data_IF_729279356889
#
_entry.id   IF_729279356889
#
_cell.length_a   1.000
_cell.length_b   1.000
_cell.length_c   1.000
_cell.angle_alpha   90.00
_cell.angle_beta   90.00
_cell.angle_gamma   90.00
#
_symmetry.space_group_name_H-M   'P 1'
#
loop_
_entity.id
_entity.type
_entity.pdbx_description
1 polymer ?
#
# COMPACT_ATOMS: atom_id res chain seq x y z
N UNK A 1 38.15 16.69 -23.29
CA UNK A 1 36.74 16.72 -24.50
C UNK A 1 36.47 18.52 -24.85
N UNK A 2 36.73 18.65 -25.99
CA UNK A 2 35.94 20.31 -26.31
C UNK A 2 34.71 20.54 -26.14
N UNK A 3 34.50 21.87 -25.09
CA UNK A 3 33.29 22.06 -25.49
C UNK A 3 32.93 22.60 -26.84
N UNK A 4 31.36 23.02 -25.96
CA UNK A 4 30.39 23.12 -27.56
C UNK A 4 30.67 24.45 -28.24
N UNK A 5 31.37 25.05 -27.80
CA UNK A 5 32.31 26.58 -28.35
C UNK A 5 33.60 26.17 -29.21
N UNK A 6 34.44 24.67 -28.31
CA UNK A 6 35.32 24.55 -29.08
C UNK A 6 36.44 25.09 -28.34
N UNK A 7 36.33 25.58 -26.49
CA UNK A 7 37.36 25.20 -25.80
C UNK A 7 37.86 24.15 -25.28
N UNK A 8 39.02 23.78 -24.89
CA UNK A 8 39.64 22.71 -24.54
C UNK A 8 40.16 22.55 -23.32
N UNK A 9 40.34 21.55 -22.39
CA UNK A 9 40.88 21.40 -21.51
C UNK A 9 42.23 21.95 -21.59
N UNK A 10 42.96 22.79 -20.68
CA UNK A 10 44.42 23.03 -20.23
C UNK A 10 45.39 21.55 -20.40
N UNK A 11 44.87 21.06 -19.25
CA UNK A 11 45.53 19.86 -18.60
C UNK A 11 44.42 18.51 -18.44
N UNK A 12 44.69 17.63 -18.50
CA UNK A 12 44.19 16.29 -18.29
C UNK A 12 43.97 16.69 -16.72
N UNK A 13 42.35 16.27 -16.43
CA UNK A 13 41.90 16.17 -14.89
C UNK A 13 41.51 14.67 -14.74
N UNK A 14 42.57 14.13 -13.91
CA UNK A 14 42.17 12.74 -13.43
C UNK A 14 41.20 12.72 -12.42
N UNK A 15 39.77 12.20 -12.07
CA UNK A 15 38.89 12.42 -10.68
C UNK A 15 38.88 10.85 -10.91
N UNK A 16 39.03 10.78 -9.48
CA UNK A 16 38.80 8.99 -8.83
C UNK A 16 37.21 9.44 -7.80
N UNK A 17 36.06 8.82 -8.39
CA UNK A 17 34.64 8.79 -7.50
C UNK A 17 34.20 7.73 -7.71
N UNK A 18 34.37 7.49 -6.35
CA UNK A 18 34.03 6.24 -5.56
C UNK A 18 32.11 6.13 -5.42
N UNK A 19 31.18 5.61 -6.41
CA UNK A 19 29.72 5.49 -5.67
C UNK A 19 29.42 4.69 -5.07
N UNK A 20 28.89 4.85 -3.67
CA UNK A 20 28.55 3.24 -2.77
C UNK A 20 27.44 2.41 -3.53
N UNK A 21 27.26 1.16 -3.59
CA UNK A 21 25.94 0.64 -3.38
C UNK A 21 24.63 1.29 -2.90
N UNK A 22 23.75 1.15 -3.27
CA UNK A 22 22.42 1.87 -2.77
C UNK A 22 22.07 0.47 -1.48
N UNK A 23 21.61 1.18 -0.81
CA UNK A 23 20.93 0.45 0.40
C UNK A 23 19.66 -0.48 0.11
N UNK A 24 19.83 -1.53 0.55
CA UNK A 24 18.66 -2.48 0.33
C UNK A 24 16.88 -1.91 1.14
N UNK A 25 16.51 -1.88 -0.12
CA UNK A 25 15.30 -1.19 0.87
C UNK A 25 13.71 -2.12 -0.11
N UNK A 26 12.88 -1.16 0.11
CA UNK A 26 11.37 -2.06 -0.21
C UNK A 26 10.14 -0.68 -0.20
N UNK A 27 9.76 -0.19 -1.87
CA UNK A 27 8.37 0.10 -1.88
C UNK A 27 7.24 -0.47 -2.90
N UNK A 28 6.07 0.27 -2.10
CA UNK A 28 4.99 0.13 -2.88
C UNK A 28 5.07 1.23 -4.09
N UNK A 29 4.18 0.95 -5.05
CA UNK A 29 4.00 1.94 -6.71
C UNK A 29 2.61 2.88 -6.08
N UNK A 30 1.87 2.49 -5.54
CA UNK A 30 0.90 3.23 -4.58
C UNK A 30 0.55 3.48 -3.22
N UNK A 31 -0.12 3.76 -2.56
CA UNK A 31 -0.95 4.78 -1.45
C UNK A 31 -2.11 3.58 -1.10
N UNK A 32 -2.46 3.69 -1.94
CA UNK A 32 -4.11 3.05 -2.20
C UNK A 32 -4.87 1.98 -3.59
N UNK A 33 -4.98 0.98 -3.31
CA UNK A 33 -5.13 0.11 -4.30
C UNK A 33 -6.98 -0.64 -4.00
N UNK A 34 -7.79 -0.48 -4.99
CA UNK A 34 -8.98 -1.52 -4.93
C UNK A 34 -9.10 -2.49 -5.22
N UNK A 35 -8.68 -3.74 -4.23
CA UNK A 35 -8.97 -5.24 -4.84
C UNK A 35 -10.51 -5.45 -5.18
N UNK A 36 -10.61 -5.47 -6.68
CA UNK A 36 -11.82 -6.14 -6.76
C UNK A 36 -11.60 -7.83 -5.92
N UNK A 37 -13.32 -8.39 -5.19
CA UNK A 37 -13.35 -9.50 -4.80
C UNK A 37 -13.24 -10.38 -6.56
N UNK A 38 -11.88 -11.12 -6.06
CA UNK A 38 -12.07 -11.84 -7.66
C UNK A 38 -10.28 -12.73 -8.11
N UNK A 39 -10.22 -13.56 -8.52
CA UNK A 39 -9.17 -14.05 -8.60
C UNK A 39 -7.83 -13.25 -9.51
N UNK A 40 -6.41 -13.39 -9.40
CA UNK A 40 -5.65 -12.90 -9.91
C UNK A 40 -4.87 -11.61 -9.38
N UNK A 41 -5.70 -11.14 -8.08
CA UNK A 41 -5.29 -9.83 -7.73
C UNK A 41 -4.12 -9.94 -6.78
N UNK A 42 -3.25 -8.98 -7.67
CA UNK A 42 -1.36 -8.69 -7.11
C UNK A 42 -1.33 -7.27 -6.90
N UNK A 43 -0.68 -7.14 -5.61
CA UNK A 43 0.25 -6.29 -5.48
C UNK A 43 1.71 -5.74 -5.83
N UNK A 44 2.22 -5.21 -6.40
CA UNK A 44 3.43 -5.04 -7.07
C UNK A 44 4.70 -4.62 -6.35
N UNK A 45 5.51 -4.45 -5.94
CA UNK A 45 6.42 -4.29 -4.81
C UNK A 45 7.65 -4.23 -5.68
N UNK A 46 8.30 -3.18 -5.10
CA UNK A 46 9.37 -2.74 -5.86
C UNK A 46 10.60 -2.52 -4.89
N UNK A 47 11.47 -3.66 -5.05
CA UNK A 47 12.51 -3.85 -4.12
C UNK A 47 13.71 -4.04 -4.71
N UNK A 48 15.44 -3.48 -4.28
CA UNK A 48 16.53 -3.54 -4.06
C UNK A 48 17.42 -3.95 -3.60
N UNK A 49 18.33 -4.40 -4.06
CA UNK A 49 19.95 -4.85 -3.13
C UNK A 49 19.23 -6.05 -2.02
N UNK A 50 18.05 -6.53 -2.27
CA UNK A 50 17.50 -7.40 -1.66
C UNK A 50 17.01 -8.64 -1.76
N UNK A 51 17.53 -10.20 -1.48
CA UNK A 51 16.42 -11.22 -1.95
C UNK A 51 15.02 -11.37 -1.31
N UNK A 52 14.74 -11.15 -0.32
CA UNK A 52 14.06 -10.98 0.59
C UNK A 52 13.08 -10.11 1.33
N UNK A 53 12.01 -10.03 1.17
CA UNK A 53 11.16 -8.88 1.49
C UNK A 53 10.14 -9.67 2.69
N UNK A 54 10.81 -9.20 3.76
CA UNK A 54 9.14 -9.72 5.38
C UNK A 54 8.58 -8.66 4.86
N UNK A 55 7.31 -9.23 4.58
CA UNK A 55 5.57 -8.53 5.26
C UNK A 55 4.87 -8.87 6.06
N UNK A 56 3.75 -8.19 6.50
CA UNK A 56 2.44 -9.00 7.03
C UNK A 56 1.41 -7.88 6.76
N UNK A 57 0.84 -8.52 7.05
CA UNK A 57 -0.89 -8.18 6.63
C UNK A 57 -1.86 -7.65 7.45
N UNK A 58 -2.40 -6.96 7.81
CA UNK A 58 -3.60 -6.34 8.82
C UNK A 58 -4.84 -6.00 8.20
N UNK A 59 -5.89 -6.47 8.88
CA UNK A 59 -7.29 -6.22 8.41
C UNK A 59 -8.33 -5.30 9.57
N UNK A 60 -8.69 -4.13 9.23
CA UNK A 60 -9.49 -3.38 9.77
C UNK A 60 -10.73 -3.56 9.70
N UNK A 61 -11.88 -4.79 10.37
CA UNK A 61 -12.67 -4.55 10.22
C UNK A 61 -13.85 -3.59 10.43
N UNK A 62 -15.20 -3.31 9.93
CA UNK A 62 -16.34 -2.67 10.38
C UNK A 62 -16.20 -1.85 11.49
N UNK A 63 -16.23 -2.54 12.84
CA UNK A 63 -16.39 -1.82 14.42
C UNK A 63 -14.77 -1.24 14.13
N UNK A 64 -13.26 -1.28 13.61
CA UNK A 64 -12.35 -0.83 13.79
C UNK A 64 -12.10 0.42 12.92
N UNK A 65 -13.19 0.34 11.83
CA UNK A 65 -13.19 1.30 10.85
C UNK A 65 -12.64 2.65 11.00
N UNK A 66 -14.33 3.47 11.86
CA UNK A 66 -14.48 4.77 11.93
C UNK A 66 -13.43 5.36 12.72
N UNK A 67 -12.81 4.60 14.19
CA UNK A 67 -12.32 5.11 15.14
C UNK A 67 -10.95 5.00 14.14
N UNK A 68 -9.95 4.44 13.49
CA UNK A 68 -8.81 3.91 12.63
C UNK A 68 -8.85 5.83 11.44
N UNK A 69 -10.33 5.49 10.92
CA UNK A 69 -10.56 6.60 10.16
C UNK A 69 -10.31 8.43 10.83
N UNK A 70 -11.03 8.67 11.78
CA UNK A 70 -11.16 9.51 12.60
C UNK A 70 -9.48 10.12 13.11
N UNK A 71 -8.95 9.31 13.42
CA UNK A 71 -7.55 9.33 14.09
C UNK A 71 -6.19 9.39 12.74
N UNK A 72 -6.75 9.14 12.11
CA UNK A 72 -6.19 9.67 10.80
C UNK A 72 -5.09 8.21 9.95
N UNK A 73 -4.93 7.17 10.72
CA UNK A 73 -3.92 6.25 10.88
C UNK A 73 -4.15 5.07 9.26
N UNK A 74 -5.38 5.52 8.87
CA UNK A 74 -5.31 4.70 7.38
C UNK A 74 -4.81 5.75 6.47
N UNK A 75 -4.45 4.94 5.27
CA UNK A 75 -3.11 5.66 4.44
C UNK A 75 -2.28 6.29 5.09
N UNK A 76 -1.69 6.11 6.18
CA UNK A 76 0.05 6.12 6.53
C UNK A 76 0.65 5.24 6.03
N UNK A 77 2.02 5.40 6.49
CA UNK A 77 2.82 4.48 6.64
C UNK A 77 3.32 4.07 8.00
N UNK A 78 3.16 2.63 8.43
CA UNK A 78 3.23 1.80 9.08
C UNK A 78 4.68 2.04 9.76
N UNK A 79 5.25 2.14 10.93
CA UNK A 79 6.32 1.51 11.49
C UNK A 79 5.66 0.67 12.58
N UNK A 80 6.94 -0.37 13.30
CA UNK A 80 6.17 -1.65 14.23
C UNK A 80 4.81 -1.29 15.03
N UNK A 81 5.65 -0.05 15.63
CA UNK A 81 5.07 0.27 16.88
C UNK A 81 3.72 0.98 16.10
N UNK A 82 3.04 1.37 15.44
CA UNK A 82 2.07 1.56 15.10
C UNK A 82 1.23 0.50 13.97
N UNK A 83 2.20 -0.45 13.61
CA UNK A 83 1.42 -2.28 12.96
C UNK A 83 1.02 -2.75 14.37
N UNK A 84 1.65 -2.83 15.45
CA UNK A 84 0.87 -3.41 16.12
C UNK A 84 -0.22 -3.08 17.11
N UNK A 85 0.09 -0.77 16.97
CA UNK A 85 -1.41 -0.79 17.61
C UNK A 85 -2.84 -0.75 16.61
N UNK A 86 -2.21 -0.77 15.35
CA UNK A 86 -3.73 -1.12 14.36
C UNK A 86 -4.24 -2.43 14.76
N UNK A 87 -2.91 -3.62 14.86
CA UNK A 87 -3.38 -4.88 15.28
C UNK A 87 -3.91 -4.52 16.39
N UNK A 88 -3.75 -4.19 17.87
CA UNK A 88 -4.70 -3.84 18.96
C UNK A 88 -5.89 -3.64 19.50
N UNK A 89 -5.54 -2.27 18.54
CA UNK A 89 -6.59 -0.99 18.48
C UNK A 89 -8.02 -1.22 17.52
N UNK A 90 -7.46 -1.62 16.92
CA UNK A 90 -8.90 -1.26 15.11
C UNK A 90 -8.55 -2.39 14.46
N UNK A 91 -8.11 -3.17 14.66
CA UNK A 91 -7.75 -4.51 13.71
C UNK A 91 -7.23 -6.01 14.11
N UNK A 92 -7.01 -6.98 13.27
CA UNK A 92 -6.02 -7.83 13.43
C UNK A 92 -4.74 -8.39 12.88
N UNK A 93 -3.63 -8.58 12.77
CA UNK A 93 -2.82 -9.19 11.95
C UNK A 93 -3.27 -10.75 11.70
N UNK A 94 -3.69 -10.79 9.95
CA UNK A 94 -3.99 -11.82 9.57
C UNK A 94 -2.99 -12.80 8.55
N UNK A 95 -1.81 -12.07 8.11
CA UNK A 95 -0.68 -12.56 7.51
C UNK A 95 0.32 -12.11 8.09
N UNK A 96 1.51 -12.90 8.21
CA UNK A 96 2.76 -12.84 8.42
C UNK A 96 3.70 -13.59 7.04
N UNK A 97 4.80 -13.18 6.67
CA UNK A 97 5.61 -14.19 6.07
C UNK A 97 7.17 -13.75 5.11
N UNK A 98 7.43 -14.29 4.36
CA UNK A 98 8.55 -13.86 3.31
C UNK A 98 8.29 -13.74 2.15
N UNK A 99 8.72 -13.01 0.88
CA UNK A 99 8.04 -12.88 -0.22
C UNK A 99 10.03 -12.89 -1.14
N UNK A 100 10.23 -14.07 -1.64
CA UNK A 100 11.16 -13.71 -2.35
C UNK A 100 11.27 -12.74 -3.71
N UNK A 101 12.12 -12.30 -3.89
CA UNK A 101 12.56 -11.11 -5.34
C UNK A 101 14.10 -11.58 -5.56
N UNK A 102 13.98 -11.09 -6.80
CA UNK A 102 14.84 -11.01 -7.44
C UNK A 102 16.21 -10.12 -7.00
N UNK A 103 17.55 -10.06 -6.71
CA UNK A 103 18.25 -8.89 -6.33
C UNK A 103 19.33 -8.95 -7.14
N UNK A 104 19.28 -8.13 -8.43
CA UNK A 104 20.59 -7.46 -9.16
C UNK A 104 20.83 -6.32 -8.70
N UNK A 105 22.68 -6.36 -8.68
CA UNK A 105 23.27 -5.25 -7.93
C UNK A 105 22.61 -3.65 -8.46
N UNK A 106 22.12 -2.89 -7.72
CA UNK A 106 21.69 -1.50 -7.49
C UNK A 106 20.74 -1.19 -8.33
N UNK A 107 19.72 -2.43 -8.95
CA UNK A 107 18.93 -2.38 -9.95
C UNK A 107 17.09 -2.37 -9.32
N UNK A 108 16.44 -1.57 -9.61
CA UNK A 108 14.94 -1.92 -9.03
C UNK A 108 14.61 -3.24 -9.35
N UNK A 109 13.63 -3.84 -8.89
CA UNK A 109 12.81 -5.05 -9.65
C UNK A 109 11.43 -5.01 -9.04
N UNK A 110 10.44 -4.93 -9.98
CA UNK A 110 9.10 -5.25 -9.30
C UNK A 110 8.60 -6.41 -8.99
N UNK A 111 7.88 -7.14 -8.26
CA UNK A 111 7.81 -8.06 -7.80
C UNK A 111 6.01 -8.17 -7.90
N UNK A 112 5.56 -8.51 -8.56
CA UNK A 112 3.93 -8.87 -8.38
C UNK A 112 3.74 -10.34 -6.88
N UNK A 113 2.76 -9.53 -6.08
CA UNK A 113 2.54 -10.51 -5.20
C UNK A 113 0.97 -11.18 -5.17
N UNK A 114 1.26 -12.24 -5.44
CA UNK A 114 -0.05 -12.47 -5.82
C UNK A 114 -1.34 -13.11 -3.87
N UNK A 115 -1.99 -11.81 -3.87
CA UNK A 115 -2.32 -12.27 -2.28
C UNK A 115 -3.02 -13.23 -2.25
N UNK A 116 -3.96 -13.55 -3.25
CA UNK A 116 -5.04 -14.78 -3.62
C UNK A 116 -4.19 -15.88 -3.07
N UNK A 117 -2.73 -15.75 -3.13
CA UNK A 117 -1.85 -17.39 -3.19
C UNK A 117 -1.41 -17.21 -1.63
N UNK A 118 -1.87 -16.38 -0.85
CA UNK A 118 -1.18 -16.28 0.48
C UNK A 118 -2.19 -17.11 1.30
N UNK A 119 -2.85 -17.75 0.97
CA UNK A 119 -3.79 -19.01 1.68
C UNK A 119 -4.28 -18.25 3.15
N UNK A 120 -4.75 -16.60 2.50
CA UNK A 120 -5.68 -15.72 3.40
C UNK A 120 -7.24 -15.92 2.48
N UNK A 121 -8.12 -16.03 3.90
CA UNK A 121 -9.60 -15.73 3.34
C UNK A 121 -9.96 -14.20 3.81
N UNK A 122 -10.09 -13.57 2.46
CA UNK A 122 -9.91 -12.27 2.71
C UNK A 122 -11.51 -11.74 2.75
N UNK A 123 -11.83 -11.74 3.81
CA UNK A 123 -13.26 -10.59 3.69
C UNK A 123 -13.61 -9.29 3.44
N UNK A 124 -14.21 -8.69 3.12
CA UNK A 124 -14.30 -7.17 2.94
C UNK A 124 -14.46 -6.65 4.19
N UNK A 125 -12.93 -5.35 3.59
CA UNK A 125 -12.67 -4.41 4.46
C UNK A 125 -11.44 -3.77 4.20
N UNK A 126 -10.82 -3.14 5.37
CA UNK A 126 -9.64 -2.11 4.63
C UNK A 126 -8.56 -3.18 5.38
N UNK A 127 -7.30 -3.50 4.44
CA UNK A 127 -6.55 -3.84 4.87
C UNK A 127 -4.91 -2.65 4.55
N UNK A 128 -4.00 -3.09 5.15
CA UNK A 128 -2.71 -2.72 5.16
C UNK A 128 -1.29 -4.14 4.99
N UNK A 129 -0.74 -3.63 3.93
CA UNK A 129 0.49 -4.35 3.34
C UNK A 129 1.32 -3.59 4.22
N UNK A 130 1.89 -4.27 5.25
CA UNK A 130 3.70 -3.86 6.01
C UNK A 130 4.42 -4.50 5.12
N UNK A 131 5.40 -3.99 4.69
CA UNK A 131 6.80 -4.63 3.90
C UNK A 131 8.00 -4.08 4.72
N UNK A 132 9.34 -5.24 4.17
CA UNK A 132 10.37 -4.16 4.50
C UNK A 132 11.75 -4.94 4.00
N UNK A 133 12.81 -5.14 3.46
CA UNK A 133 14.24 -5.66 2.96
C UNK A 133 14.52 -6.54 4.29
N UNK A 134 14.49 -7.55 4.35
CA UNK A 134 15.28 -8.59 5.17
C UNK A 134 16.47 -8.21 5.36
N UNK A 135 17.21 -7.66 4.51
CA UNK A 135 18.82 -7.09 4.60
C UNK A 135 19.10 -6.14 4.84
N UNK A 136 17.76 -4.77 4.97
CA UNK A 136 18.39 -3.72 5.45
C UNK A 136 18.22 -4.34 7.20
N UNK A 137 19.30 -3.96 8.03
CA UNK A 137 19.77 -4.32 9.23
C UNK A 137 19.56 -2.83 10.19
N UNK A 138 19.38 -1.54 9.70
CA UNK A 138 19.84 -0.37 9.70
C UNK A 138 18.56 0.55 10.47
N UNK A 139 17.06 0.21 9.67
CA UNK A 139 16.24 0.82 9.53
C UNK A 139 14.70 -0.10 10.16
N UNK A 140 15.40 -1.10 11.28
CA UNK A 140 14.43 -2.07 12.09
C UNK A 140 13.36 -1.33 12.71
N UNK A 141 13.40 -0.71 13.05
CA UNK A 141 12.11 0.06 14.30
C UNK A 141 11.38 1.53 13.10
N UNK A 142 12.25 1.70 12.05
CA UNK A 142 11.55 2.75 11.43
C UNK A 142 10.49 2.30 10.14
N UNK A 143 10.30 3.34 9.44
CA UNK A 143 8.64 3.18 8.90
C UNK A 143 9.02 1.79 7.81
N UNK A 144 8.36 1.38 7.55
CA UNK A 144 7.65 0.50 6.54
C UNK A 144 6.96 0.50 5.35
N UNK A 145 7.69 -0.18 4.54
CA UNK A 145 6.79 0.46 3.26
C UNK A 145 5.56 -0.18 3.31
N UNK A 146 4.12 0.15 3.03
CA UNK A 146 2.92 0.25 3.80
C UNK A 146 2.16 0.76 2.48
N UNK A 147 1.25 -0.86 1.78
CA UNK A 147 0.34 -0.55 0.80
C UNK A 147 -1.05 -0.86 1.39
N UNK A 148 -1.69 0.21 1.05
CA UNK A 148 -3.43 0.17 1.80
C UNK A 148 -4.01 -0.45 0.71
N UNK A 149 -5.10 -1.28 0.91
CA UNK A 149 -6.02 -1.51 0.06
C UNK A 149 -7.35 -1.97 0.41
N UNK A 150 -8.42 -1.66 0.07
CA UNK A 150 -9.55 -2.19 -0.05
C UNK A 150 -9.91 -3.36 -0.73
N UNK A 151 -10.88 -4.54 -0.15
CA UNK A 151 -11.42 -5.54 -0.30
C UNK A 151 -12.96 -5.23 -0.49
N UNK A 152 -13.12 -5.04 -1.64
CA UNK A 152 -14.86 -5.23 -1.71
C UNK A 152 -15.13 -5.80 -3.39
N UNK A 153 -16.92 -6.03 -3.21
CA UNK A 153 -17.49 -6.20 -4.67
C UNK A 153 -18.50 -5.02 -4.97
N UNK A 154 -18.13 -4.44 -4.22
CA UNK A 154 -19.20 -3.05 -4.43
C UNK A 154 -18.23 -1.97 -4.61
N UNK A 155 -18.83 -1.16 -5.64
CA UNK A 155 -17.76 -0.04 -6.52
C UNK A 155 -19.01 1.47 -5.87
N UNK A 156 -19.19 2.50 -5.09
CA UNK A 156 -19.58 3.74 -4.83
C UNK A 156 -18.88 4.59 -5.40
N UNK A 157 -20.34 5.79 -6.31
CA UNK A 157 -20.30 6.69 -6.68
C UNK A 157 -20.98 7.75 -6.28
N UNK A 158 -20.65 9.01 -5.26
CA UNK A 158 -21.66 9.65 -5.02
C UNK A 158 -21.16 11.26 -5.67
N UNK A 159 -22.38 12.07 -5.69
CA UNK A 159 -22.74 13.34 -6.22
C UNK A 159 -22.96 13.72 -4.92
N UNK A 160 -22.73 15.01 -5.10
CA UNK A 160 -23.67 16.28 -4.18
C UNK A 160 -24.15 17.43 -5.02
N UNK A 161 -25.47 17.83 -4.87
CA UNK A 161 -26.38 19.20 -5.07
C UNK A 161 -26.86 19.67 -4.67
N UNK A 162 -27.56 20.42 -5.09
CA UNK A 162 -28.53 21.69 -4.58
C UNK A 162 -29.83 20.79 -3.36
N UNK A 163 -30.36 19.67 -4.10
CA UNK A 163 -30.72 18.49 -3.75
C UNK A 163 -30.93 17.35 -3.26
N UNK A 164 -28.94 17.28 -2.26
CA UNK A 164 -28.98 16.31 -1.67
C UNK A 164 -27.42 15.50 -2.41
N UNK A 165 -27.64 14.62 -1.55
CA UNK A 165 -26.22 13.74 -2.41
C UNK A 165 -27.20 12.26 -2.77
N UNK A 166 -26.85 12.09 -4.23
CA UNK A 166 -26.86 11.10 -4.74
C UNK A 166 -25.89 9.74 -4.77
N UNK A 167 -26.20 8.73 -4.11
CA UNK A 167 -25.45 7.17 -4.08
C UNK A 167 -26.05 6.43 -4.89
N UNK A 168 -24.41 5.82 -6.14
CA UNK A 168 -24.88 4.94 -6.94
C UNK A 168 -23.68 3.76 -6.51
N UNK A 169 -24.38 2.81 -6.36
CA UNK A 169 -23.82 1.36 -5.90
C UNK A 169 -23.59 0.29 -7.01
N UNK A 170 -22.52 0.20 -7.31
CA UNK A 170 -22.46 -1.11 -8.83
C UNK A 170 -21.38 -2.24 -8.14
N UNK A 171 -21.71 -3.24 -8.99
CA UNK A 171 -20.26 -4.60 -8.58
C UNK A 171 -19.45 -3.81 -9.00
N UNK A 172 -18.84 -4.28 -8.65
CA UNK A 172 -17.13 -4.20 -9.26
C UNK A 172 -16.40 -5.27 -10.35
N UNK A 173 -17.47 -6.56 -10.21
CA UNK A 173 -17.11 -7.86 -10.95
C UNK A 173 -17.91 -7.50 -12.64
N UNK A 174 -19.11 -6.83 -12.79
CA UNK A 174 -19.61 -6.80 -13.43
C UNK A 174 -20.44 -5.04 -14.17
N UNK A 175 -20.27 -4.04 -13.28
CA UNK A 175 -20.75 -2.94 -12.95
C UNK A 175 -22.02 -3.03 -13.27
N UNK A 176 -23.01 -4.07 -13.11
CA UNK A 176 -23.74 -3.98 -12.90
C UNK A 176 -24.81 -3.11 -11.46
N UNK A 177 -25.72 -2.41 -11.48
CA UNK A 177 -26.50 -1.62 -10.35
C UNK A 177 -26.80 -2.94 -9.45
N UNK A 178 -26.07 -2.43 -8.37
CA UNK A 178 -26.95 -3.15 -6.72
C UNK A 178 -28.03 -2.88 -6.16
N UNK A 179 -29.00 -3.47 -6.36
CA UNK A 179 -30.54 -3.34 -5.77
C UNK A 179 -30.65 -3.38 -3.83
N UNK A 180 -31.56 -2.41 -3.37
CA UNK A 180 -31.54 -2.58 -2.24
C UNK A 180 -30.58 -2.31 -1.33
N UNK A 181 -29.46 -2.17 -1.91
CA UNK A 181 -27.67 -1.91 -1.21
C UNK A 181 -28.15 -0.19 0.34
N UNK A 182 -27.59 -1.25 1.48
CA UNK A 182 -27.93 -0.50 2.47
C UNK A 182 -26.57 0.75 2.59
N UNK A 183 -27.40 1.81 2.39
CA UNK A 183 -26.07 2.95 2.23
C UNK A 183 -26.19 3.90 3.89
N UNK A 184 -24.91 4.43 4.59
CA UNK A 184 -25.72 4.73 6.01
C UNK A 184 -23.91 5.90 5.77
N UNK A 185 -24.94 7.16 5.61
CA UNK A 185 -24.03 8.76 5.76
C UNK A 185 -23.91 8.69 7.49
N UNK A 186 -22.21 8.24 7.66
CA UNK A 186 -21.92 8.99 8.94
C UNK A 186 -20.35 10.06 8.85
N UNK A 187 -20.52 10.71 10.24
CA UNK A 187 -20.46 11.93 10.52
C UNK A 187 -18.76 11.26 11.11
N UNK A 188 -17.98 12.05 10.81
CA UNK A 188 -16.52 12.18 11.65
C UNK A 188 -16.36 11.71 12.92
N UNK A 189 -17.50 11.89 13.73
CA UNK A 189 -17.77 11.71 15.21
C UNK A 189 -18.09 10.10 15.41
N UNK A 190 -18.70 9.76 14.21
CA UNK A 190 -19.21 8.62 14.24
C UNK A 190 -20.69 8.34 14.08
N UNK A 191 -21.63 9.71 13.90
CA UNK A 191 -22.93 9.55 14.10
C UNK A 191 -23.41 9.07 12.99
N UNK A 192 -24.26 8.30 12.82
CA UNK A 192 -24.85 8.34 11.63
C UNK A 192 -26.19 8.91 11.56
N UNK A 193 -25.80 9.52 10.56
CA UNK A 193 -27.03 10.96 9.99
C UNK A 193 -27.59 10.37 9.03
N UNK A 194 -28.14 9.67 8.72
CA UNK A 194 -29.29 8.49 6.97
C UNK A 194 -29.04 7.35 7.21
N UNK A 195 -29.75 6.70 7.16
CA UNK A 195 -30.19 5.33 6.59
C UNK A 195 -30.74 4.99 5.37
#
# INVERSE_FOLDING_TARGET
MPAADGETLEKSASLNVYVRDRSPSVRFLGRAYVLPAGDGATIPVVSVNTSTVEAEIYRIGERGLAPALRDRRVLSQLDPSRADQMRDEYGEKVWSGEIETRAPLNTDVTTAIPVADLGLEMEPGIYAMVARAAADKKNEWGPRATQWFLVSDLGISAYSGADGATVIVRALSDASAVADATVRLVAVNNDVLER
#
